data_IF_799011681679
#
_entry.id   IF_799011681679
#
_cell.length_a   1.000
_cell.length_b   1.000
_cell.length_c   1.000
_cell.angle_alpha   90.00
_cell.angle_beta   90.00
_cell.angle_gamma   90.00
#
_symmetry.space_group_name_H-M   'P 1'
#
loop_
_entity.id
_entity.type
_entity.pdbx_description
1 polymer ?
#
# COMPACT_ATOMS: atom_id res chain seq x y z
N UNK A 1 -74.42 42.36 32.86
CA UNK A 1 -74.49 42.31 31.55
C UNK A 1 -74.44 43.83 30.55
N UNK A 2 -73.46 44.03 29.85
CA UNK A 2 -72.82 43.68 28.62
C UNK A 2 -71.49 44.45 28.16
N UNK A 3 -70.41 43.49 27.89
CA UNK A 3 -69.80 43.94 26.37
C UNK A 3 -68.96 45.55 26.30
N UNK A 4 -67.42 44.76 26.45
CA UNK A 4 -66.59 45.20 26.45
C UNK A 4 -66.13 45.48 24.63
N UNK A 5 -65.51 45.89 23.85
CA UNK A 5 -64.73 45.94 22.12
C UNK A 5 -63.74 45.64 22.80
N UNK A 6 -62.77 44.90 22.36
CA UNK A 6 -61.74 45.02 21.63
C UNK A 6 -60.91 43.85 21.05
N UNK A 7 -61.73 43.76 19.90
CA UNK A 7 -60.86 42.06 19.25
C UNK A 7 -61.49 43.04 17.11
N UNK A 8 -60.21 43.34 16.79
CA UNK A 8 -60.49 43.76 15.71
C UNK A 8 -58.66 44.32 14.74
N UNK A 9 -58.03 43.89 14.90
CA UNK A 9 -57.10 44.16 14.15
C UNK A 9 -56.09 42.86 14.36
N UNK A 10 -56.09 41.80 13.47
CA UNK A 10 -55.52 40.68 13.18
C UNK A 10 -55.40 39.74 12.45
N UNK A 11 -56.39 40.25 11.39
CA UNK A 11 -57.33 38.85 10.34
C UNK A 11 -57.43 39.65 9.31
N UNK A 12 -56.36 39.91 8.30
CA UNK A 12 -56.62 40.09 6.94
C UNK A 12 -54.71 40.53 6.09
N UNK A 13 -53.71 40.01 6.43
CA UNK A 13 -52.39 39.29 5.57
C UNK A 13 -52.42 37.98 5.27
N UNK A 14 -53.29 36.95 5.31
CA UNK A 14 -52.41 35.52 5.49
C UNK A 14 -52.79 34.97 3.76
N UNK A 15 -53.83 35.07 2.75
CA UNK A 15 -54.34 34.44 1.97
C UNK A 15 -52.94 34.40 0.67
N UNK A 16 -52.58 35.56 0.42
CA UNK A 16 -51.35 35.27 -0.22
C UNK A 16 -50.30 34.86 -0.17
N UNK A 17 -49.63 34.99 1.16
CA UNK A 17 -48.47 34.86 1.63
C UNK A 17 -47.87 33.19 0.93
N UNK A 18 -48.97 32.35 1.63
CA UNK A 18 -48.75 30.81 1.48
C UNK A 18 -48.30 30.34 0.09
N UNK A 19 -49.16 30.81 -1.23
CA UNK A 19 -48.93 30.51 -2.28
C UNK A 19 -47.49 31.12 -3.12
N UNK A 20 -47.36 32.42 -2.21
CA UNK A 20 -45.98 33.17 -2.76
C UNK A 20 -44.88 32.70 -2.26
N UNK A 21 -45.38 31.68 -0.75
CA UNK A 21 -43.95 31.42 -0.22
C UNK A 21 -43.37 30.03 -1.29
N UNK A 22 -44.32 29.30 -1.35
CA UNK A 22 -44.65 27.80 -2.51
C UNK A 22 -44.48 28.09 -3.75
N UNK A 23 -44.35 29.05 -4.43
CA UNK A 23 -43.94 29.50 -5.55
C UNK A 23 -42.51 30.23 -5.45
N UNK A 24 -41.96 30.54 -4.71
CA UNK A 24 -40.75 30.92 -4.00
C UNK A 24 -39.68 29.63 -3.62
N UNK A 25 -40.31 28.74 -3.02
CA UNK A 25 -39.71 27.95 -2.58
C UNK A 25 -39.35 26.75 -3.69
N UNK A 26 -40.45 26.63 -4.43
CA UNK A 26 -40.31 26.17 -5.69
C UNK A 26 -39.22 26.67 -6.61
N UNK A 27 -39.00 28.12 -7.12
CA UNK A 27 -37.97 28.73 -7.72
C UNK A 27 -36.76 28.46 -6.71
N UNK A 28 -36.64 28.75 -5.72
CA UNK A 28 -35.34 28.69 -5.56
C UNK A 28 -34.79 26.82 -5.10
N UNK A 29 -35.30 26.00 -5.34
CA UNK A 29 -35.61 24.54 -5.26
C UNK A 29 -34.72 23.66 -6.52
N UNK A 30 -35.53 24.83 -7.49
CA UNK A 30 -35.51 24.50 -8.98
C UNK A 30 -34.07 25.52 -9.46
N UNK A 31 -33.71 26.30 -8.95
CA UNK A 31 -32.49 27.03 -8.94
C UNK A 31 -31.07 26.35 -8.33
N UNK A 32 -31.79 26.06 -7.40
CA UNK A 32 -30.18 24.53 -7.08
C UNK A 32 -30.11 23.55 -7.55
N UNK A 33 -31.69 22.79 -7.82
CA UNK A 33 -31.63 21.72 -8.92
C UNK A 33 -30.66 22.65 -10.19
N UNK A 34 -30.79 23.22 -10.56
CA UNK A 34 -30.35 23.38 -12.47
C UNK A 34 -28.40 23.73 -11.89
N UNK A 35 -28.52 24.24 -10.56
CA UNK A 35 -27.16 24.81 -10.45
C UNK A 35 -26.03 23.56 -9.96
N UNK A 36 -27.08 22.14 -9.54
CA UNK A 36 -26.69 21.15 -8.91
C UNK A 36 -25.75 20.10 -10.70
N UNK A 37 -26.74 20.84 -11.15
CA UNK A 37 -26.84 19.82 -12.50
C UNK A 37 -25.47 20.75 -13.36
N UNK A 38 -25.27 21.62 -13.50
CA UNK A 38 -24.61 22.78 -14.27
C UNK A 38 -23.08 22.81 -13.54
N UNK A 39 -23.00 22.00 -12.49
CA UNK A 39 -21.67 22.44 -11.93
C UNK A 39 -22.04 21.23 -10.80
N UNK A 40 -21.40 19.78 -11.25
CA UNK A 40 -21.66 18.60 -10.29
C UNK A 40 -20.21 18.81 -9.50
N UNK A 41 -20.48 18.00 -8.23
CA UNK A 41 -19.66 18.23 -7.04
C UNK A 41 -18.19 17.42 -7.68
N UNK A 42 -17.06 18.28 -7.57
CA UNK A 42 -16.00 17.31 -7.80
C UNK A 42 -15.55 16.45 -7.21
N UNK A 43 -16.42 14.89 -7.24
CA UNK A 43 -15.82 13.66 -6.72
C UNK A 43 -14.40 13.15 -7.39
N UNK A 44 -13.72 12.50 -6.23
CA UNK A 44 -12.12 12.15 -6.72
C UNK A 44 -12.95 10.51 -7.67
N UNK A 45 -11.72 10.61 -9.01
CA UNK A 45 -11.83 9.66 -9.95
C UNK A 45 -10.52 8.82 -9.82
N UNK A 46 -11.18 7.24 -10.03
CA UNK A 46 -10.14 6.48 -9.44
C UNK A 46 -8.76 6.22 -9.69
N UNK A 47 -8.46 7.12 -10.83
CA UNK A 47 -7.43 7.71 -11.34
C UNK A 47 -6.56 8.84 -10.99
N UNK A 48 -7.04 9.46 -9.49
CA UNK A 48 -6.23 10.00 -8.77
C UNK A 48 -5.77 9.74 -7.43
N UNK A 49 -5.87 8.39 -7.17
CA UNK A 49 -5.59 7.57 -6.00
C UNK A 49 -4.42 7.07 -6.20
N UNK A 50 -2.79 7.50 -5.06
CA UNK A 50 -2.08 6.79 -5.05
C UNK A 50 -2.25 5.31 -4.81
N UNK A 51 -1.52 4.40 -4.91
CA UNK A 51 -1.09 2.79 -5.08
C UNK A 51 -0.10 2.51 -3.66
N UNK A 52 -1.32 2.12 -2.70
CA UNK A 52 -0.67 1.03 -1.73
C UNK A 52 -0.01 -0.04 -2.08
N UNK A 53 1.22 -0.87 -1.98
CA UNK A 53 1.64 -2.25 -2.03
C UNK A 53 1.76 -2.48 -0.30
N UNK A 54 0.99 -3.46 -0.26
CA UNK A 54 1.67 -4.15 1.56
C UNK A 54 1.58 -5.28 1.53
N UNK A 55 2.50 -5.89 2.34
CA UNK A 55 3.01 -6.99 2.97
C UNK A 55 1.23 -8.25 3.75
N UNK A 56 1.42 -8.91 3.58
CA UNK A 56 0.29 -10.13 4.15
C UNK A 56 -0.11 -9.54 5.60
N UNK A 57 0.33 -8.57 6.26
CA UNK A 57 0.10 -8.00 7.56
C UNK A 57 -1.16 -6.71 7.24
N UNK A 58 -0.84 -6.21 5.58
CA UNK A 58 -1.11 -4.94 5.43
C UNK A 58 -0.19 -4.14 5.83
N UNK A 59 0.89 -4.39 6.75
CA UNK A 59 1.99 -3.31 6.44
C UNK A 59 2.62 -2.59 5.48
N UNK A 60 2.62 -1.32 5.10
CA UNK A 60 2.91 -1.07 3.64
C UNK A 60 4.27 -1.29 3.42
N UNK A 61 4.87 -1.93 2.27
CA UNK A 61 5.57 -1.87 1.44
C UNK A 61 6.40 -1.52 0.94
N UNK A 62 5.76 -0.70 -0.07
CA UNK A 62 5.66 0.84 -0.88
C UNK A 62 4.41 1.36 -0.78
N UNK A 63 4.87 2.57 -0.79
CA UNK A 63 3.79 3.62 -1.19
C UNK A 63 3.82 4.45 -2.86
N UNK A 64 3.24 4.56 -3.78
CA UNK A 64 3.72 5.55 -4.82
C UNK A 64 2.67 6.77 -4.65
N UNK A 65 2.89 8.24 -4.54
CA UNK A 65 2.52 8.96 -5.09
C UNK A 65 1.57 9.46 -5.94
N UNK A 66 0.41 10.20 -6.09
CA UNK A 66 -0.18 10.80 -7.32
C UNK A 66 0.58 11.27 -7.92
N UNK A 67 0.18 12.05 -9.32
CA UNK A 67 0.68 12.82 -9.90
C UNK A 67 0.66 13.99 -10.00
N UNK A 68 0.45 14.42 -8.36
CA UNK A 68 1.14 15.62 -7.61
C UNK A 68 1.88 15.37 -6.38
N UNK A 69 2.34 14.31 -6.40
CA UNK A 69 3.40 14.04 -5.31
C UNK A 69 3.08 13.47 -3.96
N UNK A 70 1.44 13.51 -3.80
CA UNK A 70 0.94 13.80 -2.62
C UNK A 70 0.47 12.03 -2.18
N UNK A 71 0.65 11.68 -1.01
CA UNK A 71 0.65 10.38 -0.39
C UNK A 71 -0.82 10.13 0.19
N UNK A 72 -1.51 9.32 -0.43
CA UNK A 72 -3.05 9.12 0.09
C UNK A 72 -3.02 7.18 0.83
N UNK A 73 -3.31 7.14 1.52
CA UNK A 73 -3.66 5.44 1.92
C UNK A 73 -5.30 5.30 1.77
N UNK A 74 -5.38 4.48 1.51
CA UNK A 74 -7.44 4.08 1.61
C UNK A 74 -7.66 4.22 3.21
N UNK A 75 -8.44 4.85 3.73
CA UNK A 75 -9.61 4.53 4.65
C UNK A 75 -11.00 4.50 4.65
N UNK A 76 -11.75 3.67 5.66
CA UNK A 76 -12.81 3.59 5.77
C UNK A 76 -12.92 3.63 7.27
N UNK A 77 -14.18 3.78 7.81
CA UNK A 77 -14.55 3.96 8.98
C UNK A 77 -14.77 2.74 9.79
N UNK A 78 -14.14 1.70 8.97
CA UNK A 78 -13.64 0.17 9.66
C UNK A 78 -12.43 0.03 9.53
N UNK A 79 -11.87 0.45 9.20
CA UNK A 79 -10.24 0.73 9.20
C UNK A 79 -9.34 1.28 10.26
N UNK A 80 -10.11 2.39 10.77
CA UNK A 80 -9.55 3.86 11.84
C UNK A 80 -10.03 3.10 12.93
N UNK A 81 -9.28 3.43 14.26
CA UNK A 81 -9.65 3.20 15.59
C UNK A 81 -10.67 3.63 15.62
N UNK A 82 -11.78 3.28 16.77
CA UNK A 82 -12.87 4.27 17.09
C UNK A 82 -12.45 5.12 17.97
N UNK A 83 -11.73 5.51 18.49
CA UNK A 83 -10.85 6.77 19.30
C UNK A 83 -10.47 7.46 18.51
N UNK A 84 -9.85 7.45 17.61
CA UNK A 84 -10.05 8.54 16.24
C UNK A 84 -11.44 9.40 15.93
N UNK A 85 -12.08 8.04 15.58
CA UNK A 85 -13.71 8.50 15.18
C UNK A 85 -14.31 9.50 16.24
N UNK A 86 -14.38 8.66 17.70
CA UNK A 86 -14.43 9.77 18.70
C UNK A 86 -13.94 10.75 18.87
N UNK A 87 -12.81 11.02 18.92
CA UNK A 87 -12.21 12.05 19.43
C UNK A 87 -12.26 13.13 17.63
N UNK A 88 -12.25 12.89 16.81
CA UNK A 88 -12.29 13.23 15.67
C UNK A 88 -13.76 14.03 15.71
N UNK A 89 -15.08 13.17 16.21
CA UNK A 89 -16.58 13.79 15.67
C UNK A 89 -16.59 14.66 17.00
N UNK A 90 -16.43 14.94 18.24
CA UNK A 90 -16.60 15.32 19.07
C UNK A 90 -15.63 16.57 19.21
N UNK A 91 -14.93 16.81 18.59
CA UNK A 91 -13.63 17.53 18.51
C UNK A 91 -14.00 18.52 17.39
N UNK A 92 -14.13 18.43 16.16
CA UNK A 92 -14.66 18.73 15.17
C UNK A 92 -16.27 18.85 14.87
N UNK A 93 -17.26 18.05 15.03
CA UNK A 93 -18.54 18.39 14.54
C UNK A 93 -18.89 17.44 15.06
N UNK A 94 -19.35 17.41 16.68
CA UNK A 94 -20.70 16.65 17.14
C UNK A 94 -21.50 16.29 16.62
N UNK A 95 -22.14 17.09 15.69
CA UNK A 95 -23.62 16.78 15.37
C UNK A 95 -23.50 16.39 13.45
N UNK A 96 -22.61 16.08 13.46
CA UNK A 96 -22.02 15.60 11.95
C UNK A 96 -23.14 14.84 11.50
N UNK A 97 -23.67 13.70 12.41
CA UNK A 97 -24.55 12.97 11.40
C UNK A 97 -26.02 13.22 11.50
N UNK A 98 -26.07 14.10 11.89
CA UNK A 98 -27.82 15.31 12.13
C UNK A 98 -27.83 16.26 10.87
N UNK A 99 -27.13 17.16 11.01
CA UNK A 99 -27.13 18.27 10.16
C UNK A 99 -26.92 18.29 8.84
N UNK A 100 -27.24 18.72 7.69
CA UNK A 100 -27.16 18.66 6.30
C UNK A 100 -26.40 19.13 5.97
N UNK A 101 -25.09 18.55 6.35
CA UNK A 101 -23.95 19.69 5.94
C UNK A 101 -23.50 20.87 6.17
N UNK A 102 -24.17 21.28 6.67
CA UNK A 102 -24.13 23.00 7.58
C UNK A 102 -24.97 22.63 9.15
N UNK A 103 -23.84 23.04 9.99
CA UNK A 103 -24.68 23.50 11.01
C UNK A 103 -25.35 24.80 11.54
N UNK A 104 -26.22 24.66 11.81
CA UNK A 104 -27.31 25.77 12.06
C UNK A 104 -26.84 26.50 13.10
N UNK A 105 -27.04 26.04 13.91
CA UNK A 105 -26.45 26.67 15.81
C UNK A 105 -24.93 26.76 15.50
N UNK A 106 -24.40 25.95 15.38
CA UNK A 106 -22.83 26.54 14.83
C UNK A 106 -22.64 27.59 14.28
N UNK A 107 -22.90 27.81 13.48
CA UNK A 107 -23.05 29.39 12.64
C UNK A 107 -23.81 30.31 13.23
N UNK A 108 -25.25 30.16 14.22
CA UNK A 108 -25.43 31.32 14.73
C UNK A 108 -24.58 31.66 16.15
N UNK A 109 -24.44 30.93 16.67
CA UNK A 109 -23.25 30.68 18.05
C UNK A 109 -21.85 31.52 17.39
N UNK A 110 -21.27 31.07 16.37
CA UNK A 110 -20.40 31.77 15.51
C UNK A 110 -20.35 33.32 15.60
N UNK A 111 -21.64 33.65 14.68
CA UNK A 111 -22.41 34.91 14.13
C UNK A 111 -22.21 35.90 15.74
N UNK A 112 -22.58 35.48 16.74
CA UNK A 112 -22.85 35.83 18.40
C UNK A 112 -21.72 36.01 18.77
N UNK A 113 -20.84 35.08 18.34
CA UNK A 113 -19.40 35.70 18.63
C UNK A 113 -18.56 36.55 18.02
N UNK A 114 -18.56 36.81 16.79
CA UNK A 114 -18.04 37.99 16.34
C UNK A 114 -18.46 39.20 16.36
N UNK A 115 -20.05 39.23 16.71
CA UNK A 115 -20.80 40.28 16.71
C UNK A 115 -20.06 40.79 18.17
N UNK A 116 -19.70 40.23 19.48
CA UNK A 116 -19.28 40.23 20.84
C UNK A 116 -18.09 41.08 20.68
N UNK A 117 -17.01 39.80 20.07
CA UNK A 117 -15.83 40.33 20.39
C UNK A 117 -15.01 40.85 19.00
N UNK A 118 -15.41 40.69 18.01
CA UNK A 118 -14.61 41.32 17.16
C UNK A 118 -14.18 40.70 15.99
N UNK A 119 -14.00 39.38 16.44
CA UNK A 119 -13.09 37.99 16.27
C UNK A 119 -13.82 36.79 16.22
N UNK A 120 -13.82 35.67 15.27
CA UNK A 120 -13.97 34.57 15.23
C UNK A 120 -13.50 33.77 16.41
N UNK A 121 -13.50 33.38 17.38
CA UNK A 121 -13.40 32.50 18.38
C UNK A 121 -13.52 31.20 18.45
N UNK A 122 -14.47 30.72 17.90
CA UNK A 122 -14.89 29.35 17.38
C UNK A 122 -14.72 29.26 16.04
N UNK A 123 -14.43 27.94 15.54
CA UNK A 123 -14.67 27.25 14.22
C UNK A 123 -16.27 27.00 14.02
N UNK A 124 -17.40 27.59 12.95
CA UNK A 124 -18.24 27.12 13.04
C UNK A 124 -18.22 25.95 11.62
N UNK A 125 -17.38 25.63 11.12
CA UNK A 125 -17.08 24.34 9.75
C UNK A 125 -17.23 23.48 10.48
N UNK A 126 -17.99 22.53 9.73
CA UNK A 126 -18.84 20.98 9.49
C UNK A 126 -17.77 19.97 9.03
N UNK A 127 -17.69 19.09 9.31
CA UNK A 127 -16.59 18.20 8.31
C UNK A 127 -17.11 18.33 7.36
N UNK A 128 -18.47 17.77 6.62
CA UNK A 128 -18.99 18.25 5.54
C UNK A 128 -18.19 19.45 4.90
N UNK A 129 -18.44 20.67 5.33
CA UNK A 129 -17.60 21.62 4.65
C UNK A 129 -15.92 21.41 4.69
N UNK A 130 -15.70 20.95 5.57
CA UNK A 130 -13.96 20.42 5.14
C UNK A 130 -13.98 19.51 3.72
N UNK A 131 -14.60 18.54 4.05
CA UNK A 131 -14.30 17.93 2.32
C UNK A 131 -14.42 18.69 1.28
N UNK A 132 -15.78 19.57 1.52
CA UNK A 132 -16.27 20.39 -0.01
C UNK A 132 -14.51 21.36 -0.47
N UNK A 133 -14.29 22.12 0.67
CA UNK A 133 -13.12 22.55 0.62
C UNK A 133 -11.59 21.71 0.44
N UNK A 134 -11.46 20.64 0.89
CA UNK A 134 -10.73 19.72 0.44
C UNK A 134 -10.44 19.62 -1.12
N UNK A 135 -12.06 19.42 -1.63
CA UNK A 135 -12.37 18.85 -3.05
C UNK A 135 -12.46 19.74 -4.11
N UNK A 136 -13.30 20.93 -3.47
CA UNK A 136 -12.66 22.22 -4.45
C UNK A 136 -12.47 23.29 -3.22
N UNK A 137 -11.02 23.81 -3.23
CA UNK A 137 -10.33 24.32 -2.89
C UNK A 137 -10.51 26.28 -3.24
N UNK A 138 -10.78 27.01 -2.45
CA UNK A 138 -11.84 28.36 -2.95
C UNK A 138 -10.61 29.38 -1.69
N UNK A 139 -11.20 30.50 -2.55
CA UNK A 139 -10.12 31.78 -1.87
C UNK A 139 -10.82 32.13 -0.40
N UNK A 140 -10.32 32.63 0.44
CA UNK A 140 -10.73 32.90 2.21
C UNK A 140 -11.58 34.09 1.75
N UNK A 141 -12.18 34.35 0.68
CA UNK A 141 -13.39 35.50 1.25
C UNK A 141 -14.51 34.88 1.56
N UNK A 142 -15.67 36.02 2.34
CA UNK A 142 -16.70 35.49 2.48
C UNK A 142 -17.50 35.03 1.16
N UNK A 143 -17.23 35.01 -0.07
CA UNK A 143 -18.23 34.58 -1.00
C UNK A 143 -17.15 33.38 -1.01
N UNK A 144 -16.02 32.60 -1.17
CA UNK A 144 -15.44 31.27 -1.06
C UNK A 144 -16.09 30.51 0.22
N UNK A 145 -16.60 31.42 0.99
CA UNK A 145 -17.57 30.60 2.38
C UNK A 145 -18.62 30.10 2.08
N UNK A 146 -19.10 31.11 0.99
CA UNK A 146 -20.57 30.86 0.74
C UNK A 146 -20.39 29.59 -0.26
N UNK A 147 -19.46 29.77 -1.36
CA UNK A 147 -19.66 28.59 -2.25
C UNK A 147 -19.19 27.24 -1.68
N UNK A 148 -18.25 27.06 -0.20
CA UNK A 148 -18.03 26.23 0.70
C UNK A 148 -19.32 25.54 0.97
N UNK A 149 -20.31 26.38 1.53
CA UNK A 149 -21.44 26.00 2.21
C UNK A 149 -22.03 25.08 1.48
N UNK A 150 -22.52 25.78 -0.19
CA UNK A 150 -23.66 25.82 -0.82
C UNK A 150 -22.34 24.26 -1.38
N UNK A 151 -21.59 24.20 -1.81
CA UNK A 151 -20.75 22.40 -2.20
C UNK A 151 -21.03 21.55 -0.65
N UNK A 152 -21.34 22.04 0.16
CA UNK A 152 -21.36 20.97 1.61
C UNK A 152 -22.31 20.59 1.38
N UNK A 153 -23.38 21.52 1.39
CA UNK A 153 -25.49 21.00 0.95
C UNK A 153 -25.03 19.90 0.18
N UNK A 154 -24.36 20.58 -0.83
CA UNK A 154 -24.67 19.64 -2.44
C UNK A 154 -23.59 17.93 -2.81
N UNK A 155 -22.42 18.32 -1.53
CA UNK A 155 -22.16 16.82 -0.94
C UNK A 155 -23.34 15.56 -0.19
N UNK A 156 -23.85 16.31 0.84
CA UNK A 156 -24.81 15.47 1.64
C UNK A 156 -26.09 15.38 0.84
N UNK A 157 -26.57 15.78 -0.68
CA UNK A 157 -27.44 15.47 -1.33
C UNK A 157 -26.72 14.34 -2.41
N UNK A 158 -25.61 14.17 -2.90
CA UNK A 158 -25.26 13.08 -3.33
C UNK A 158 -24.35 12.10 -2.54
N UNK A 159 -23.93 12.27 -1.40
CA UNK A 159 -23.30 10.91 -0.35
C UNK A 159 -23.42 11.07 1.14
N UNK A 160 -24.05 9.60 0.99
CA UNK A 160 -24.09 9.50 2.45
C UNK A 160 -22.92 9.91 3.43
N UNK A 161 -23.46 10.09 4.65
CA UNK A 161 -23.14 10.01 5.39
C UNK A 161 -21.23 9.70 5.72
N UNK A 162 -21.37 8.46 6.14
CA UNK A 162 -20.35 7.43 5.80
C UNK A 162 -19.06 7.62 4.42
N UNK A 163 -19.65 7.97 3.51
CA UNK A 163 -19.10 8.24 2.71
C UNK A 163 -18.17 9.40 2.46
N UNK A 164 -18.94 10.99 3.20
CA UNK A 164 -18.30 11.79 3.12
C UNK A 164 -17.50 11.63 4.55
N UNK A 165 -17.27 11.20 5.39
CA UNK A 165 -16.74 10.80 5.78
C UNK A 165 -15.25 10.09 5.85
N UNK A 166 -15.23 8.86 5.07
CA UNK A 166 -14.94 8.56 4.17
C UNK A 166 -13.27 9.18 3.44
N UNK A 167 -14.20 10.08 2.67
CA UNK A 167 -13.43 10.93 1.83
C UNK A 167 -12.72 12.32 2.93
N UNK A 168 -13.07 12.32 4.35
CA UNK A 168 -12.25 13.22 5.13
C UNK A 168 -11.08 12.24 5.52
N UNK A 169 -11.26 11.10 6.10
CA UNK A 169 -10.27 10.35 6.34
C UNK A 169 -9.30 10.07 5.35
N UNK A 170 -9.66 9.88 4.23
CA UNK A 170 -8.65 9.70 2.99
C UNK A 170 -7.71 10.94 2.60
N UNK A 171 -8.32 12.21 2.60
CA UNK A 171 -8.02 13.76 2.24
C UNK A 171 -7.55 14.74 2.78
N UNK A 172 -7.96 14.45 4.09
CA UNK A 172 -7.37 15.53 4.95
C UNK A 172 -5.84 16.00 4.93
N UNK A 173 -5.90 17.51 5.46
CA UNK A 173 -4.31 17.50 4.80
C UNK A 173 -3.54 17.29 6.46
N UNK A 174 -2.55 16.78 6.78
CA UNK A 174 -1.65 16.62 7.75
C UNK A 174 0.06 17.17 8.02
N UNK A 175 0.03 17.52 6.64
CA UNK A 175 1.44 18.02 6.59
C UNK A 175 2.24 17.87 5.15
N UNK A 176 3.16 18.85 4.58
CA UNK A 176 3.83 18.04 3.42
C UNK A 176 3.20 17.57 2.39
N UNK A 177 3.22 16.39 2.08
CA UNK A 177 2.99 15.55 1.28
C UNK A 177 1.81 14.45 1.45
N UNK A 178 1.11 15.04 2.70
CA UNK A 178 0.60 13.46 3.33
C UNK A 178 -1.04 13.65 3.90
N UNK A 179 -1.49 13.26 3.25
CA UNK A 179 -3.21 13.26 3.23
C UNK A 179 -3.63 11.95 3.39
N UNK A 180 -4.82 11.99 4.44
CA UNK A 180 -5.29 11.12 4.76
C UNK A 180 -5.02 10.39 6.84
N UNK A 181 -5.41 9.85 6.91
CA UNK A 181 -5.21 9.59 8.47
C UNK A 181 -4.74 8.44 8.10
N UNK A 182 -4.55 7.26 7.70
CA UNK A 182 -3.77 5.87 7.31
C UNK A 182 -2.11 6.75 7.11
N UNK A 183 -2.58 7.36 6.47
CA UNK A 183 -0.80 7.86 5.21
C UNK A 183 -0.19 8.96 6.82
N UNK A 184 -0.87 9.45 7.47
CA UNK A 184 -0.07 10.23 8.50
C UNK A 184 -0.15 9.39 9.64
N UNK A 185 -0.95 8.04 10.04
CA UNK A 185 -0.49 7.02 10.66
C UNK A 185 0.56 6.42 10.82
N UNK A 186 0.83 5.84 9.74
CA UNK A 186 2.33 5.44 9.61
C UNK A 186 3.96 6.32 8.73
N UNK A 187 3.35 7.41 8.52
CA UNK A 187 4.21 8.59 8.47
C UNK A 187 4.88 9.09 9.63
N UNK A 188 4.05 9.08 10.79
CA UNK A 188 3.89 9.78 11.92
C UNK A 188 4.69 9.11 13.27
N UNK A 189 3.23 8.03 12.98
CA UNK A 189 3.63 6.89 14.60
C UNK A 189 4.13 5.70 14.01
N UNK A 190 4.22 4.95 12.56
CA UNK A 190 5.10 4.09 12.07
C UNK A 190 4.13 3.18 12.34
N UNK A 191 2.72 2.84 12.45
CA UNK A 191 1.66 1.93 13.00
C UNK A 191 0.45 2.41 12.00
N UNK A 192 -0.65 0.91 11.68
CA UNK A 192 -1.56 1.54 10.81
C UNK A 192 -2.78 2.26 12.10
N UNK A 193 -3.82 3.21 11.64
CA UNK A 193 -4.77 3.93 12.38
C UNK A 193 -5.84 3.06 13.08
N UNK A 194 -5.78 1.78 12.73
CA UNK A 194 -6.47 1.04 13.60
C UNK A 194 -6.19 0.86 14.61
N UNK A 195 -4.97 1.18 15.21
CA UNK A 195 -4.23 1.03 16.87
C UNK A 195 -3.32 1.50 17.51
N UNK A 196 -4.53 3.21 16.92
CA UNK A 196 -4.08 4.44 17.64
C UNK A 196 -4.21 4.26 19.19
N UNK A 197 -4.01 4.38 20.52
CA UNK A 197 -4.10 4.75 21.34
C UNK A 197 -4.94 6.60 21.57
N UNK A 198 -5.15 6.32 22.78
CA UNK A 198 -6.19 8.08 23.09
C UNK A 198 -4.99 9.33 22.93
N UNK A 199 -3.99 9.12 22.91
CA UNK A 199 -3.36 9.98 22.82
C UNK A 199 -2.90 10.80 21.44
N UNK A 200 -2.57 9.21 20.68
CA UNK A 200 -2.39 9.42 19.13
C UNK A 200 -3.59 9.57 18.44
N UNK A 201 -4.80 9.17 19.17
CA UNK A 201 -6.25 9.71 18.31
C UNK A 201 -6.56 11.25 18.19
N UNK A 202 -6.19 11.41 19.42
CA UNK A 202 -6.52 13.22 19.75
C UNK A 202 -5.29 13.82 19.04
N UNK A 203 -3.64 13.41 19.01
CA UNK A 203 -3.34 14.11 18.07
C UNK A 203 -3.22 13.99 17.17
N UNK A 204 -3.76 12.81 15.75
CA UNK A 204 -4.31 12.81 14.32
C UNK A 204 -5.97 13.35 14.31
N UNK A 205 -6.41 13.97 15.30
CA UNK A 205 -7.56 14.89 15.29
C UNK A 205 -7.48 15.86 15.26
N UNK A 206 -6.67 16.35 15.91
CA UNK A 206 -5.97 17.86 15.55
C UNK A 206 -4.90 18.40 14.67
N UNK A 207 -4.27 17.94 14.18
CA UNK A 207 -3.44 17.68 12.55
C UNK A 207 -3.98 18.92 11.37
N UNK A 208 -5.03 18.63 11.27
CA UNK A 208 -5.76 18.73 10.02
C UNK A 208 -6.03 20.32 10.50
N UNK A 209 -6.13 20.68 11.51
CA UNK A 209 -6.68 22.02 11.87
C UNK A 209 -5.25 23.48 11.44
N UNK A 210 -4.20 22.48 11.20
CA UNK A 210 -3.44 23.69 11.07
C UNK A 210 -1.90 22.96 10.50
N UNK A 211 -1.89 22.27 9.86
CA UNK A 211 -1.80 20.80 9.45
C UNK A 211 0.16 21.19 8.97
N UNK A 212 1.22 22.28 8.06
CA UNK A 212 2.14 22.98 8.29
C UNK A 212 2.40 23.29 9.57
N UNK A 213 1.62 24.01 10.88
CA UNK A 213 1.99 24.76 12.04
C UNK A 213 2.57 23.42 12.93
N UNK A 214 1.34 22.24 12.92
CA UNK A 214 1.22 21.28 13.97
C UNK A 214 1.72 20.40 13.69
N UNK A 215 2.72 20.08 12.54
CA UNK A 215 3.53 18.87 12.07
C UNK A 215 4.77 18.59 13.30
N UNK A 216 4.16 17.38 13.80
CA UNK A 216 4.65 16.69 15.19
C UNK A 216 6.30 16.38 14.98
N UNK A 217 7.07 16.38 13.82
CA UNK A 217 8.14 16.40 13.38
C UNK A 217 8.91 17.42 13.27
N UNK A 218 8.16 18.70 13.14
CA UNK A 218 9.10 19.77 13.35
C UNK A 218 8.65 20.71 14.48
N UNK A 219 7.31 20.49 15.04
CA UNK A 219 6.86 21.56 15.80
C UNK A 219 6.24 20.43 17.23
N UNK A 220 6.67 19.57 18.11
CA UNK A 220 6.77 18.94 18.65
C UNK A 220 5.75 19.29 20.43
N UNK A 221 6.63 20.08 20.75
CA UNK A 221 5.73 20.86 21.61
C UNK A 221 4.34 21.17 21.38
N UNK A 222 4.21 22.14 19.81
CA UNK A 222 3.02 22.86 19.26
C UNK A 222 1.96 21.59 19.32
N UNK A 223 2.68 20.39 18.51
CA UNK A 223 1.63 19.66 18.75
C UNK A 223 0.66 18.78 19.97
N UNK A 224 2.12 18.79 20.44
CA UNK A 224 1.45 18.27 22.26
C UNK A 224 0.28 18.81 22.25
N UNK A 225 0.27 20.77 22.84
CA UNK A 225 -0.41 21.58 22.91
C UNK A 225 -1.64 21.35 22.72
N UNK A 226 -1.58 20.79 21.65
CA UNK A 226 -3.00 21.01 20.58
C UNK A 226 -3.65 19.74 20.95
N UNK A 227 -2.79 18.44 20.74
CA UNK A 227 -3.45 17.05 21.19
C UNK A 227 -3.77 17.20 22.68
N UNK A 228 -3.38 17.82 23.97
CA UNK A 228 -3.70 17.89 25.37
C UNK A 228 -5.16 18.66 25.41
N UNK A 229 -5.38 19.69 24.42
CA UNK A 229 -6.26 20.17 24.44
C UNK A 229 -7.18 19.30 23.84
N UNK A 230 -7.47 18.96 22.70
CA UNK A 230 -8.25 17.35 22.39
C UNK A 230 -8.55 16.64 23.55
N UNK A 231 -7.44 16.46 24.12
CA UNK A 231 -8.06 15.05 25.61
C UNK A 231 -8.92 15.91 26.47
N UNK A 232 -8.25 17.14 26.95
CA UNK A 232 -9.18 17.92 28.32
C UNK A 232 -10.60 17.85 27.26
N UNK A 233 -10.99 18.41 26.59
CA UNK A 233 -11.82 18.39 25.60
C UNK A 233 -12.51 17.19 25.89
N UNK A 234 -12.27 15.90 25.82
CA UNK A 234 -12.99 14.94 25.76
C UNK A 234 -13.34 14.24 27.13
N UNK A 235 -12.39 14.67 27.69
CA UNK A 235 -12.87 15.03 29.69
C UNK A 235 -14.11 15.46 29.69
N UNK A 236 -13.95 16.91 29.43
CA UNK A 236 -15.32 17.85 29.47
C UNK A 236 -16.27 17.22 28.34
N UNK A 237 -16.56 16.78 27.78
CA UNK A 237 -17.77 16.41 27.15
C UNK A 237 -18.22 14.97 28.12
N UNK A 238 -17.64 14.54 28.37
CA UNK A 238 -17.52 12.95 29.21
C UNK A 238 -17.43 12.00 28.44
N UNK A 239 -16.65 11.74 26.96
CA UNK A 239 -16.04 11.01 26.43
C UNK A 239 -15.31 10.06 26.61
N UNK A 240 -14.45 10.66 27.57
CA UNK A 240 -12.65 9.56 28.29
C UNK A 240 -13.03 10.06 29.53
N UNK A 241 -12.84 9.20 30.46
CA UNK A 241 -12.61 9.14 32.01
C UNK A 241 -11.15 9.86 31.90
N UNK A 242 -11.61 10.38 33.28
CA UNK A 242 -10.04 11.46 33.28
C UNK A 242 -8.55 10.21 33.48
N UNK A 243 -9.06 9.46 34.41
CA UNK A 243 -7.77 8.06 34.56
C UNK A 243 -6.81 8.44 33.20
N UNK A 244 -8.27 7.64 32.20
CA UNK A 244 -7.39 7.38 31.25
C UNK A 244 -6.89 8.99 30.41
N UNK A 245 -7.25 9.56 30.24
CA UNK A 245 -6.70 11.11 29.48
C UNK A 245 -5.19 11.28 30.44
N UNK A 246 -5.60 11.20 31.79
CA UNK A 246 -4.22 11.12 32.78
C UNK A 246 -3.13 10.86 32.04
N UNK A 247 -3.56 9.07 31.98
CA UNK A 247 -2.65 8.31 31.22
C UNK A 247 -2.13 8.50 29.78
N UNK A 248 -2.64 9.19 29.11
CA UNK A 248 -2.57 9.46 27.62
C UNK A 248 -1.70 10.49 27.23
N UNK A 249 -1.78 11.91 28.57
CA UNK A 249 -0.67 12.56 28.76
C UNK A 249 0.70 12.15 28.68
N UNK A 250 0.72 11.42 29.28
CA UNK A 250 2.32 10.69 29.23
C UNK A 250 2.96 10.27 28.19
N UNK A 251 2.11 9.84 27.46
CA UNK A 251 2.42 9.01 26.33
C UNK A 251 3.42 10.95 26.02
N UNK A 252 4.46 10.61 24.80
CA UNK A 252 5.71 11.68 24.64
C UNK A 252 4.60 11.80 23.09
N UNK A 253 5.03 13.11 22.48
CA UNK A 253 4.71 13.98 20.99
C UNK A 253 6.21 13.10 20.28
N UNK A 254 6.37 11.62 20.11
CA UNK A 254 7.44 11.75 19.14
C UNK A 254 7.32 11.30 17.98
N UNK A 255 7.81 11.98 16.64
CA UNK A 255 7.96 11.25 15.64
C UNK A 255 9.00 10.73 15.25
N UNK A 256 8.55 9.09 14.67
CA UNK A 256 9.82 7.85 13.63
C UNK A 256 9.71 9.34 12.74
N UNK A 257 11.11 8.68 12.07
CA UNK A 257 11.88 9.47 10.69
C UNK A 257 10.84 9.23 10.06
N UNK A 258 10.24 10.42 9.06
CA UNK A 258 9.62 10.24 7.71
C UNK A 258 10.00 9.81 6.63
N UNK A 259 10.26 8.44 6.71
CA UNK A 259 11.22 7.61 5.67
C UNK A 259 10.10 6.68 5.07
N UNK A 260 9.25 6.92 4.02
CA UNK A 260 8.54 6.31 3.43
C UNK A 260 9.24 4.86 3.46
N UNK A 261 7.93 4.03 3.76
CA UNK A 261 8.40 2.30 3.67
C UNK A 261 8.46 2.16 1.98
N UNK A 262 10.10 1.64 2.02
CA UNK A 262 11.12 1.17 0.88
C UNK A 262 10.95 -0.15 1.34
N UNK A 263 10.22 -1.47 0.93
CA UNK A 263 10.67 -2.72 1.07
C UNK A 263 9.69 -3.39 -0.28
N UNK A 264 10.97 -4.47 -0.66
CA UNK A 264 10.27 -5.16 -1.89
C UNK A 264 10.35 -4.56 -3.31
N UNK A 265 11.01 -3.18 -3.22
CA UNK A 265 10.65 -1.63 -3.81
C UNK A 265 10.62 -2.19 -5.19
N UNK A 266 11.04 -3.19 -6.07
CA UNK A 266 11.13 -3.97 -7.33
C UNK A 266 10.06 -4.38 -7.58
N UNK A 267 9.27 -5.62 -6.44
CA UNK A 267 8.10 -6.60 -6.48
C UNK A 267 6.99 -5.29 -6.60
N UNK A 268 7.07 -4.51 -5.36
CA UNK A 268 6.25 -3.22 -5.48
C UNK A 268 5.89 -2.46 -6.66
N UNK A 269 6.87 -2.16 -7.79
CA UNK A 269 6.34 -2.14 -8.96
C UNK A 269 6.09 -2.94 -10.01
N UNK A 270 6.56 -4.20 -10.08
CA UNK A 270 5.79 -5.28 -10.38
C UNK A 270 4.35 -5.17 -10.36
N UNK A 271 4.26 -5.28 -9.17
CA UNK A 271 2.81 -5.63 -8.81
C UNK A 271 1.89 -4.14 -9.22
N UNK A 272 2.16 -2.80 -8.99
CA UNK A 272 1.41 -2.02 -9.05
C UNK A 272 1.23 -1.87 -11.14
N UNK A 273 2.25 -2.25 -11.59
CA UNK A 273 2.22 -2.26 -12.99
C UNK A 273 0.84 -3.36 -14.04
N UNK A 274 1.24 -4.58 -12.92
CA UNK A 274 0.06 -5.71 -12.97
C UNK A 274 -1.20 -4.81 -12.39
N UNK A 275 -1.24 -4.05 -11.69
CA UNK A 275 -2.73 -3.77 -11.48
C UNK A 275 -2.92 -2.26 -11.07
N UNK A 276 -3.25 -1.58 -12.39
CA UNK A 276 -2.71 -0.32 -12.46
C UNK A 276 -3.35 0.77 -12.24
N UNK A 277 -5.28 0.00 -11.56
CA UNK A 277 -6.30 0.35 -11.18
C UNK A 277 -6.45 -0.13 -9.56
N UNK A 278 -5.80 -0.68 -9.02
CA UNK A 278 -5.89 -0.74 -7.38
C UNK A 278 -5.27 0.18 -6.98
N UNK A 279 -5.86 0.44 -5.61
CA UNK A 279 -5.62 1.63 -4.70
C UNK A 279 -4.95 1.21 -3.84
N UNK A 280 -5.10 -0.10 -3.34
CA UNK A 280 -4.45 -1.02 -2.43
C UNK A 280 -3.98 -2.42 -2.97
N UNK A 281 -2.92 -3.20 -2.99
CA UNK A 281 -2.71 -4.28 -3.55
C UNK A 281 -1.92 -5.15 -2.52
N UNK A 282 -2.28 -6.35 -1.90
CA UNK A 282 -2.34 -6.91 -0.61
C UNK A 282 -0.96 -7.93 -1.52
N UNK A 283 -0.13 -8.00 -1.03
CA UNK A 283 0.98 -9.42 -1.47
C UNK A 283 1.04 -10.68 0.14
N UNK A 284 1.95 -11.46 -0.50
CA UNK A 284 1.69 -12.67 0.38
C UNK A 284 3.45 -12.99 1.15
N UNK A 285 4.10 -11.54 1.26
CA UNK A 285 5.90 -11.36 1.73
C UNK A 285 5.10 -11.14 3.42
N UNK A 286 5.49 -11.57 4.11
CA UNK A 286 6.38 -11.65 5.29
C UNK A 286 7.53 -10.16 5.30
N UNK A 287 6.97 -9.22 6.35
CA UNK A 287 7.38 -8.04 6.27
C UNK A 287 8.72 -8.01 7.22
N UNK A 288 8.37 -9.22 8.27
CA UNK A 288 9.72 -9.35 9.05
C UNK A 288 10.62 -10.02 8.10
N UNK A 289 10.54 -10.88 7.54
CA UNK A 289 11.33 -11.69 6.96
C UNK A 289 11.55 -10.75 5.95
N UNK A 290 10.94 -10.44 5.00
CA UNK A 290 11.55 -9.21 4.36
C UNK A 290 12.79 -8.50 4.42
N UNK A 291 12.23 -7.37 5.52
CA UNK A 291 13.45 -6.41 5.83
C UNK A 291 14.33 -7.67 6.84
N UNK A 292 14.56 -8.17 7.22
CA UNK A 292 16.37 -9.68 7.95
C UNK A 292 16.86 -9.71 6.93
N UNK A 293 15.97 -9.87 5.81
CA UNK A 293 16.45 -10.45 4.05
C UNK A 293 17.05 -9.84 3.41
N UNK A 294 16.71 -8.17 3.72
CA UNK A 294 17.14 -7.17 2.71
C UNK A 294 18.62 -6.25 3.72
N UNK A 295 18.26 -6.52 4.90
CA UNK A 295 19.04 -5.97 6.00
C UNK A 295 20.51 -6.90 5.87
N UNK A 296 20.35 -8.09 5.87
CA UNK A 296 21.50 -9.37 5.44
C UNK A 296 22.29 -9.03 4.08
N UNK A 297 21.16 -9.07 3.15
CA UNK A 297 21.85 -8.74 1.67
C UNK A 297 22.54 -8.04 1.63
N UNK A 298 22.10 -6.72 2.35
CA UNK A 298 22.84 -5.25 1.94
C UNK A 298 24.02 -4.97 2.84
N UNK A 299 24.26 -5.65 4.22
CA UNK A 299 25.30 -5.65 4.87
C UNK A 299 26.72 -6.42 4.25
N UNK A 300 25.75 -7.75 3.94
CA UNK A 300 26.84 -8.74 2.97
C UNK A 300 27.47 -8.32 1.71
N UNK A 301 26.98 -7.62 0.87
CA UNK A 301 26.83 -7.43 -0.49
C UNK A 301 28.14 -5.65 -0.37
N UNK A 302 27.47 -4.86 1.37
CA UNK A 302 28.78 -3.77 1.21
C UNK A 302 29.89 -4.09 1.14
N UNK A 303 30.90 -5.20 1.71
CA UNK A 303 31.73 -5.61 1.88
C UNK A 303 32.54 -5.95 0.00
N UNK A 304 31.66 -6.21 -0.74
CA UNK A 304 32.08 -6.69 -2.16
C UNK A 304 32.41 -5.54 -2.76
N UNK A 305 32.69 -5.59 -4.37
CA UNK A 305 33.13 -4.69 -5.12
C UNK A 305 31.37 -3.83 -6.27
N UNK A 306 31.83 -2.64 -5.90
CA UNK A 306 30.53 -1.97 -6.22
C UNK A 306 29.61 -2.43 -7.54
N UNK A 307 30.40 -2.90 -7.89
CA UNK A 307 29.62 -3.75 -9.52
C UNK A 307 28.45 -5.28 -9.49
N UNK A 308 28.32 -5.92 -7.80
CA UNK A 308 27.88 -6.81 -7.20
C UNK A 308 26.68 -6.75 -7.41
N UNK A 309 25.43 -7.63 -7.66
CA UNK A 309 24.44 -7.44 -7.57
C UNK A 309 23.81 -8.58 -6.45
N UNK A 310 22.48 -9.35 -6.37
CA UNK A 310 21.95 -10.45 -5.60
C UNK A 310 20.46 -9.94 -6.10
N UNK A 311 20.31 -11.17 -5.75
CA UNK A 311 18.67 -11.47 -5.61
C UNK A 311 18.72 -12.83 -4.76
N UNK A 312 17.32 -12.76 -4.25
CA UNK A 312 17.18 -13.89 -3.22
C UNK A 312 15.66 -13.65 -2.71
N UNK A 313 14.54 -15.04 -3.17
CA UNK A 313 13.43 -15.05 -3.69
C UNK A 313 13.40 -16.49 -2.23
N UNK A 314 12.41 -16.51 -1.81
CA UNK A 314 11.88 -17.13 -0.46
C UNK A 314 10.29 -17.68 -0.71
N UNK A 315 10.14 -18.95 -1.03
CA UNK A 315 8.90 -19.42 -1.44
C UNK A 315 8.10 -20.60 -0.39
N UNK A 316 7.09 -20.23 0.04
CA UNK A 316 6.47 -21.11 0.68
C UNK A 316 6.07 -22.57 -0.58
N UNK A 317 6.98 -23.78 -0.14
CA UNK A 317 6.91 -24.89 -0.78
C UNK A 317 5.02 -25.22 -1.00
N UNK A 318 4.48 -25.46 -0.19
CA UNK A 318 3.28 -25.71 -0.09
C UNK A 318 2.10 -25.23 -0.91
N UNK A 319 2.42 -23.85 -0.67
CA UNK A 319 1.66 -22.58 -1.54
C UNK A 319 2.06 -21.77 -2.75
N UNK A 320 3.03 -22.24 -2.67
CA UNK A 320 3.84 -21.00 -3.82
C UNK A 320 3.90 -19.97 -3.26
N UNK A 321 3.75 -19.45 -2.40
CA UNK A 321 3.52 -18.03 -2.19
C UNK A 321 4.67 -17.46 -1.59
N UNK A 322 5.54 -16.47 -2.61
CA UNK A 322 6.47 -15.64 -2.44
C UNK A 322 6.41 -15.42 -0.45
N UNK A 323 7.18 -15.28 0.31
CA UNK A 323 7.52 -15.03 1.78
C UNK A 323 8.70 -13.95 1.70
N UNK A 324 9.61 -13.30 0.81
CA UNK A 324 10.84 -12.39 0.95
C UNK A 324 10.62 -12.64 -0.88
N UNK A 325 10.85 -11.52 -1.20
CA UNK A 325 11.83 -11.16 -2.24
C UNK A 325 12.78 -9.73 -1.92
N UNK A 326 13.75 -10.10 -2.64
CA UNK A 326 15.08 -8.93 -2.89
C UNK A 326 15.44 -9.20 -4.13
N UNK A 327 14.94 -8.08 -5.31
CA UNK A 327 15.51 -8.02 -6.21
C UNK A 327 16.91 -7.53 -6.56
N UNK A 328 17.19 -6.80 -5.55
CA UNK A 328 18.85 -6.41 -5.88
C UNK A 328 19.51 -6.06 -4.62
N UNK A 329 20.75 -5.44 -4.53
CA UNK A 329 21.44 -5.26 -3.03
C UNK A 329 20.66 -3.91 -2.47
N UNK A 330 20.88 -2.92 -3.04
CA UNK A 330 20.22 -1.61 -2.44
C UNK A 330 19.16 -1.46 -3.79
N UNK A 331 17.75 -0.81 -3.32
CA UNK A 331 17.12 -0.24 -4.61
C UNK A 331 17.59 1.35 -4.97
N UNK A 332 17.44 1.63 -6.14
CA UNK A 332 18.43 3.14 -6.56
C UNK A 332 19.26 3.20 -6.41
N UNK A 333 20.59 2.38 -6.11
CA UNK A 333 21.49 2.40 -6.22
C UNK A 333 22.89 2.76 -7.69
N UNK A 334 23.14 3.05 -8.84
CA UNK A 334 23.87 3.64 -9.61
C UNK A 334 24.83 2.89 -10.09
N UNK A 335 25.35 2.50 -8.70
CA UNK A 335 27.13 2.25 -8.83
C UNK A 335 26.56 0.14 -8.87
N UNK A 336 25.54 0.09 -8.61
CA UNK A 336 25.54 -1.59 -8.06
C UNK A 336 23.66 -1.64 -9.35
N UNK A 337 23.67 -0.89 -10.12
CA UNK A 337 22.49 -1.01 -10.78
C UNK A 337 21.22 -1.40 -9.84
N UNK A 338 21.08 -0.78 -9.20
CA UNK A 338 20.19 -1.08 -8.13
C UNK A 338 18.81 -1.12 -8.63
N UNK A 339 17.94 -0.77 -10.02
CA UNK A 339 17.10 -0.78 -10.41
C UNK A 339 16.59 -2.20 -11.17
N UNK A 340 17.74 -3.00 -11.55
CA UNK A 340 17.57 -4.36 -12.66
C UNK A 340 17.24 -5.47 -11.49
N UNK A 341 16.05 -6.07 -11.52
CA UNK A 341 15.34 -6.77 -11.09
C UNK A 341 16.25 -8.38 -11.30
N UNK A 342 17.07 -8.46 -10.52
CA UNK A 342 18.00 -9.81 -10.67
C UNK A 342 16.71 -11.16 -10.62
N UNK A 343 16.08 -11.05 -9.88
CA UNK A 343 14.66 -12.02 -10.04
C UNK A 343 14.06 -12.46 -11.38
N UNK A 344 14.04 -11.37 -12.17
CA UNK A 344 13.44 -11.27 -13.29
C UNK A 344 14.63 -11.78 -14.41
N UNK A 345 15.93 -10.76 -14.32
CA UNK A 345 16.65 -11.62 -14.94
C UNK A 345 16.69 -12.75 -15.44
N UNK A 346 17.35 -12.99 -16.57
CA UNK A 346 17.76 -14.16 -17.73
C UNK A 346 19.34 -13.95 -17.08
N UNK A 347 19.62 -15.26 -16.59
CA UNK A 347 21.19 -15.00 -16.17
C UNK A 347 21.46 -16.98 -16.03
N UNK A 348 22.40 -17.35 -16.68
CA UNK A 348 22.60 -18.47 -16.83
C UNK A 348 22.75 -19.05 -15.44
N UNK A 349 21.75 -20.10 -15.52
CA UNK A 349 21.43 -21.21 -14.44
C UNK A 349 22.41 -21.90 -13.71
N UNK A 350 23.79 -22.30 -14.43
CA UNK A 350 24.58 -22.79 -14.26
C UNK A 350 24.12 -24.67 -13.73
N UNK A 351 24.94 -24.71 -12.80
CA UNK A 351 24.79 -26.71 -12.13
C UNK A 351 23.23 -26.86 -11.76
N UNK A 352 22.07 -25.56 -11.21
CA UNK A 352 20.97 -26.27 -10.75
C UNK A 352 19.90 -26.38 -11.54
N UNK A 353 20.14 -26.70 -12.48
CA UNK A 353 19.80 -27.54 -13.70
C UNK A 353 19.45 -29.23 -13.52
N UNK A 354 20.46 -29.31 -13.00
CA UNK A 354 21.19 -30.81 -12.47
C UNK A 354 20.30 -31.82 -11.82
N UNK A 355 19.96 -31.07 -10.67
CA UNK A 355 18.60 -32.21 -9.79
C UNK A 355 17.29 -32.83 -10.83
N UNK A 356 17.06 -31.72 -11.91
CA UNK A 356 15.43 -31.75 -12.51
C UNK A 356 16.05 -32.66 -13.65
N UNK A 357 17.15 -33.01 -14.23
CA UNK A 357 17.67 -33.96 -15.33
C UNK A 357 17.86 -35.25 -14.21
N UNK A 358 18.50 -35.37 -13.30
CA UNK A 358 19.01 -36.43 -12.56
C UNK A 358 17.54 -36.95 -11.98
N UNK A 359 16.67 -36.10 -11.71
CA UNK A 359 15.27 -36.78 -11.61
C UNK A 359 14.21 -36.81 -12.28
N UNK A 360 14.32 -36.01 -13.59
CA UNK A 360 13.52 -37.23 -14.78
C UNK A 360 14.21 -38.50 -15.20
N UNK A 361 15.79 -38.91 -15.19
CA UNK A 361 16.41 -39.94 -15.31
C UNK A 361 15.90 -40.93 -14.63
N UNK A 362 15.65 -40.88 -13.12
CA UNK A 362 15.41 -41.83 -11.93
C UNK A 362 13.61 -41.88 -12.76
N UNK A 363 12.63 -40.89 -12.78
CA UNK A 363 11.43 -41.20 -13.39
C UNK A 363 11.59 -42.03 -14.44
N UNK A 364 11.99 -41.73 -15.64
CA UNK A 364 12.37 -42.95 -16.50
C UNK A 364 13.22 -44.46 -16.11
N UNK A 365 13.55 -44.28 -14.90
CA UNK A 365 14.48 -45.69 -14.90
C UNK A 365 15.46 -45.95 -15.25
N UNK A 366 16.24 -44.70 -16.08
CA UNK A 366 17.43 -45.15 -16.67
C UNK A 366 18.78 -44.84 -15.82
N UNK A 367 18.56 -44.38 -14.15
CA UNK A 367 19.24 -44.56 -13.56
C UNK A 367 18.36 -44.95 -11.73
N UNK A 368 19.45 -45.38 -10.90
CA UNK A 368 19.47 -45.20 -9.45
C UNK A 368 20.18 -44.38 -8.93
N UNK A 369 20.10 -44.06 -7.27
CA UNK A 369 20.81 -43.64 -6.82
C UNK A 369 22.20 -44.21 -6.66
N UNK A 370 22.66 -45.27 -7.19
CA UNK A 370 23.65 -45.88 -6.51
C UNK A 370 24.35 -46.20 -8.38
N UNK A 371 23.41 -46.25 -9.42
CA UNK A 371 23.99 -46.50 -10.64
C UNK A 371 25.52 -45.35 -10.97
N UNK A 372 26.09 -46.58 -11.52
CA UNK A 372 27.61 -46.33 -11.69
C UNK A 372 27.75 -45.03 -13.06
N UNK A 373 28.30 -44.28 -12.68
CA UNK A 373 28.18 -42.86 -13.82
C UNK A 373 30.32 -43.05 -13.71
N UNK A 374 30.64 -42.24 -15.25
CA UNK A 374 32.05 -42.40 -15.40
C UNK A 374 32.42 -40.73 -15.51
N UNK A 375 33.12 -40.15 -13.98
CA UNK A 375 33.72 -38.98 -14.13
C UNK A 375 35.11 -38.89 -15.05
N UNK A 376 35.22 -38.61 -16.31
CA UNK A 376 36.90 -39.31 -16.74
C UNK A 376 36.81 -38.17 -17.82
N UNK A 377 38.03 -37.74 -18.88
CA UNK A 377 37.90 -37.34 -19.84
C UNK A 377 37.27 -37.78 -20.71
N UNK A 378 35.83 -37.34 -21.33
CA UNK A 378 35.27 -37.89 -22.74
C UNK A 378 35.03 -36.35 -23.48
N UNK A 379 34.55 -36.90 -24.99
CA UNK A 379 34.04 -36.58 -25.76
C UNK A 379 32.84 -36.75 -26.71
N UNK A 380 31.79 -35.54 -26.45
CA UNK A 380 30.42 -36.06 -27.15
C UNK A 380 30.29 -35.30 -28.27
N UNK A 381 30.44 -36.51 -29.70
CA UNK A 381 30.36 -35.25 -30.97
C UNK A 381 30.98 -34.38 -31.22
N UNK A 382 32.36 -33.83 -30.50
CA UNK A 382 33.24 -33.24 -30.51
C UNK A 382 33.12 -31.76 -29.30
N UNK A 383 32.19 -32.21 -28.45
CA UNK A 383 32.19 -31.29 -27.15
C UNK A 383 32.56 -31.99 -26.52
N UNK A 384 33.54 -31.77 -25.59
CA UNK A 384 34.28 -31.94 -24.43
C UNK A 384 34.11 -31.21 -23.17
N UNK A 385 33.75 -31.51 -22.29
CA UNK A 385 33.14 -30.64 -20.75
C UNK A 385 34.43 -31.03 -19.88
N UNK A 386 34.84 -30.02 -19.72
CA UNK A 386 35.98 -29.80 -18.73
C UNK A 386 34.31 -29.95 -16.94
N UNK A 387 35.76 -30.30 -15.87
CA UNK A 387 35.12 -30.29 -14.03
C UNK A 387 35.54 -28.83 -14.04
N UNK A 388 34.82 -28.03 -12.73
CA UNK A 388 35.41 -27.19 -12.19
C UNK A 388 36.59 -27.17 -11.84
N UNK A 389 36.77 -28.16 -11.01
CA UNK A 389 38.25 -28.98 -10.41
C UNK A 389 38.19 -29.60 -11.38
N UNK A 390 39.79 -29.59 -11.86
CA UNK A 390 40.45 -30.33 -13.20
C UNK A 390 40.65 -31.86 -13.00
N UNK A 391 40.26 -32.04 -11.73
CA UNK A 391 40.58 -33.55 -11.18
C UNK A 391 39.45 -34.29 -11.75
N UNK A 392 39.77 -35.52 -12.16
CA UNK A 392 38.49 -36.52 -12.49
C UNK A 392 38.22 -37.64 -11.51
N UNK A 393 37.37 -37.76 -10.80
CA UNK A 393 36.97 -38.52 -9.86
C UNK A 393 36.85 -40.67 -10.15
N UNK A 394 36.90 -40.85 -11.88
CA UNK A 394 36.69 -41.94 -12.30
C UNK A 394 35.36 -42.29 -12.24
N UNK A 395 34.75 -43.72 -11.35
CA UNK A 395 33.73 -44.18 -11.44
C UNK A 395 33.50 -43.49 -10.04
N UNK A 396 32.09 -42.84 -10.22
CA UNK A 396 31.34 -42.98 -8.84
C UNK A 396 29.71 -42.73 -8.99
N UNK A 397 28.95 -43.40 -7.87
CA UNK A 397 27.47 -43.21 -7.94
C UNK A 397 27.24 -42.20 -8.56
N UNK A 398 25.49 -41.78 -9.01
CA UNK A 398 24.73 -40.45 -8.99
C UNK A 398 24.32 -40.09 -8.44
N UNK A 399 24.35 -40.61 -6.70
CA UNK A 399 24.03 -39.71 -5.99
C UNK A 399 25.58 -38.67 -5.37
N UNK A 400 26.52 -39.12 -5.45
CA UNK A 400 27.83 -38.61 -5.15
C UNK A 400 27.85 -37.40 -6.53
N UNK A 401 27.60 -37.87 -7.66
CA UNK A 401 27.70 -37.17 -9.13
C UNK A 401 27.08 -35.78 -8.88
N UNK A 402 25.76 -35.95 -8.69
CA UNK A 402 24.98 -34.99 -8.14
C UNK A 402 25.30 -34.17 -6.99
N UNK A 403 25.87 -34.89 -5.80
CA UNK A 403 25.95 -34.13 -4.82
C UNK A 403 27.21 -33.63 -4.47
N UNK A 404 28.72 -33.54 -5.49
CA UNK A 404 29.51 -32.60 -6.07
C UNK A 404 29.09 -32.11 -7.30
N UNK A 405 28.01 -31.88 -7.05
CA UNK A 405 27.94 -30.95 -9.10
C UNK A 405 28.89 -31.50 -9.89
N UNK A 406 29.23 -33.05 -10.68
CA UNK A 406 30.26 -32.79 -11.65
C UNK A 406 29.88 -32.66 -13.23
N UNK A 407 30.80 -32.49 -13.48
CA UNK A 407 29.98 -31.66 -14.84
C UNK A 407 30.41 -32.79 -16.20
N UNK A 408 30.94 -33.64 -16.22
CA UNK A 408 30.87 -35.19 -17.21
C UNK A 408 29.38 -35.90 -16.80
N UNK A 409 29.67 -36.57 -15.62
CA UNK A 409 28.21 -37.69 -15.19
C UNK A 409 26.95 -36.75 -16.15
N UNK A 410 27.15 -35.37 -15.49
CA UNK A 410 25.69 -34.47 -16.06
C UNK A 410 25.22 -34.49 -17.92
N UNK A 411 26.89 -34.47 -18.18
CA UNK A 411 26.21 -34.20 -20.03
C UNK A 411 26.21 -35.58 -20.32
N UNK A 412 26.88 -36.67 -19.91
CA UNK A 412 26.41 -37.98 -20.33
C UNK A 412 25.31 -38.14 -19.72
N UNK A 413 24.58 -38.10 -18.95
CA UNK A 413 23.25 -38.44 -18.84
C UNK A 413 22.13 -37.95 -19.37
N UNK A 414 22.77 -36.09 -20.01
CA UNK A 414 21.52 -35.32 -20.50
C UNK A 414 21.97 -36.11 -21.86
N UNK A 415 23.18 -36.68 -22.71
CA UNK A 415 23.11 -37.06 -23.80
C UNK A 415 21.94 -38.31 -24.13
N UNK A 416 22.07 -38.96 -23.13
CA UNK A 416 21.04 -40.27 -22.56
C UNK A 416 19.96 -40.00 -22.96
N UNK A 417 19.19 -38.91 -22.08
CA UNK A 417 18.33 -38.55 -21.78
C UNK A 417 17.43 -37.70 -23.37
N UNK A 418 18.25 -36.89 -24.09
CA UNK A 418 18.39 -35.71 -24.88
C UNK A 418 17.74 -34.37 -24.45
N UNK A 419 18.63 -33.46 -24.82
CA UNK A 419 18.60 -32.43 -24.56
C UNK A 419 16.85 -31.38 -25.19
N UNK A 420 16.57 -31.89 -26.56
CA UNK A 420 15.72 -31.22 -26.23
C UNK A 420 14.01 -31.41 -25.78
N UNK A 421 14.30 -32.78 -25.31
CA UNK A 421 13.37 -33.74 -24.15
C UNK A 421 13.36 -33.02 -23.14
N UNK A 422 14.73 -32.85 -22.24
CA UNK A 422 14.95 -32.32 -21.29
C UNK A 422 14.41 -30.70 -21.27
N UNK A 423 14.88 -30.16 -22.16
CA UNK A 423 14.40 -28.33 -22.32
C UNK A 423 12.59 -28.43 -22.36
N UNK A 424 12.25 -29.36 -23.30
CA UNK A 424 10.81 -29.02 -23.30
C UNK A 424 9.70 -29.38 -21.89
N UNK A 425 10.84 -30.46 -20.72
CA UNK A 425 9.93 -30.98 -19.75
C UNK A 425 10.22 -29.52 -18.84
N UNK A 426 11.30 -28.95 -18.64
CA UNK A 426 11.98 -28.00 -18.07
C UNK A 426 10.83 -26.91 -18.22
N UNK A 427 10.05 -26.60 -19.44
CA UNK A 427 9.05 -25.42 -19.87
C UNK A 427 7.61 -25.80 -19.51
N UNK A 428 7.49 -27.15 -19.78
CA UNK A 428 6.22 -27.98 -19.26
C UNK A 428 5.96 -27.77 -17.74
N UNK A 429 6.93 -28.28 -16.62
CA UNK A 429 7.02 -27.49 -16.05
C UNK A 429 6.92 -26.42 -15.22
N UNK A 430 7.28 -25.41 -16.21
CA UNK A 430 7.44 -23.87 -15.51
C UNK A 430 8.29 -23.21 -16.05
N UNK A 431 9.56 -23.63 -16.20
CA UNK A 431 11.24 -23.19 -16.67
C UNK A 431 10.80 -22.99 -17.68
N UNK A 432 10.82 -21.76 -18.17
CA UNK A 432 11.03 -21.11 -19.55
C UNK A 432 12.66 -20.83 -20.02
N UNK A 433 13.53 -21.71 -20.77
CA UNK A 433 14.18 -21.58 -21.10
C UNK A 433 14.70 -20.69 -21.62
N UNK A 434 15.79 -19.64 -22.37
CA UNK A 434 15.84 -18.94 -23.32
C UNK A 434 17.46 -19.25 -23.51
N UNK A 435 17.67 -19.28 -25.01
CA UNK A 435 18.50 -19.78 -26.02
C UNK A 435 19.16 -18.73 -26.61
N UNK A 436 20.73 -18.40 -26.66
CA UNK A 436 21.04 -17.37 -27.79
C UNK A 436 20.27 -17.72 -29.32
N UNK A 437 20.23 -16.48 -29.86
CA UNK A 437 19.47 -16.50 -31.31
C UNK A 437 19.94 -17.65 -32.44
N UNK A 438 18.93 -18.42 -32.67
CA UNK A 438 19.36 -19.37 -33.76
C UNK A 438 20.16 -20.45 -33.69
N UNK A 439 20.25 -20.70 -31.84
CA UNK A 439 20.18 -21.88 -31.37
C UNK A 439 19.84 -23.08 -30.78
N UNK A 440 19.51 -24.31 -31.01
CA UNK A 440 18.60 -25.23 -29.99
C UNK A 440 19.58 -26.04 -28.98
N UNK A 441 18.55 -26.36 -28.34
CA UNK A 441 19.14 -26.91 -26.96
C UNK A 441 19.98 -28.23 -27.42
N UNK A 442 21.23 -28.03 -26.48
CA UNK A 442 22.27 -29.29 -26.88
C UNK A 442 23.19 -29.77 -25.34
N UNK A 443 23.85 -30.03 -25.22
CA UNK A 443 24.91 -30.42 -23.84
C UNK A 443 25.03 -29.50 -23.21
N UNK A 444 25.47 -28.22 -23.50
CA UNK A 444 25.93 -27.31 -22.55
C UNK A 444 24.81 -26.31 -22.18
N UNK A 445 23.42 -27.06 -22.19
CA UNK A 445 22.64 -26.62 -21.39
C UNK A 445 22.58 -26.77 -20.08
N UNK A 446 22.59 -28.38 -19.74
CA UNK A 446 22.95 -28.66 -18.24
C UNK A 446 24.03 -27.90 -16.97
N UNK A 447 25.15 -27.02 -18.12
CA UNK A 447 25.96 -26.63 -17.32
C UNK A 447 25.88 -24.96 -17.56
N UNK A 448 24.81 -24.49 -18.29
CA UNK A 448 24.18 -23.54 -18.02
C UNK A 448 24.04 -22.77 -19.05
N UNK A 449 24.45 -23.51 -20.40
CA UNK A 449 24.25 -22.83 -21.91
C UNK A 449 23.33 -22.15 -21.70
N UNK A 450 22.51 -21.56 -21.27
CA UNK A 450 20.97 -21.03 -21.56
C UNK A 450 20.75 -19.87 -20.37
N UNK A 451 19.72 -19.24 -20.69
CA UNK A 451 19.35 -18.60 -19.49
C UNK A 451 17.77 -18.86 -19.13
N UNK A 452 17.89 -18.49 -17.51
CA UNK A 452 16.96 -18.91 -16.55
C UNK A 452 16.43 -17.82 -15.78
N UNK A 453 15.41 -17.77 -15.42
CA UNK A 453 14.99 -16.62 -14.41
C UNK A 453 15.18 -16.85 -12.66
N UNK A 454 15.32 -16.54 -11.54
CA UNK A 454 15.01 -16.89 -10.50
C UNK A 454 13.58 -17.69 -10.01
N UNK A 455 12.99 -16.70 -10.45
CA UNK A 455 11.53 -17.14 -10.12
C UNK A 455 10.39 -18.36 -10.46
N UNK A 456 11.47 -18.76 -11.75
CA UNK A 456 10.84 -20.08 -12.67
C UNK A 456 11.97 -21.03 -12.30
N UNK A 457 13.18 -21.04 -11.79
CA UNK A 457 13.60 -21.91 -10.94
C UNK A 457 13.09 -22.30 -9.11
N UNK A 458 13.05 -21.62 -8.51
CA UNK A 458 12.52 -21.59 -7.53
C UNK A 458 11.28 -22.49 -8.04
N UNK A 459 10.05 -21.74 -8.21
CA UNK A 459 8.84 -22.50 -8.36
C UNK A 459 8.81 -23.84 -8.41
N UNK A 460 9.87 -24.13 -9.38
CA UNK A 460 10.08 -25.82 -10.12
C UNK A 460 10.66 -26.36 -8.99
N UNK A 461 11.63 -25.66 -8.07
CA UNK A 461 12.69 -26.70 -7.25
C UNK A 461 11.20 -27.17 -6.08
N UNK A 462 10.34 -25.81 -6.31
CA UNK A 462 8.85 -26.77 -4.68
C UNK A 462 8.63 -27.71 -5.54
N UNK A 463 8.76 -28.28 -6.52
CA UNK A 463 7.66 -29.73 -7.12
C UNK A 463 8.84 -30.40 -6.21
N UNK A 464 9.97 -30.54 -5.80
CA UNK A 464 10.64 -31.91 -4.77
C UNK A 464 9.86 -32.01 -3.81
N UNK A 465 9.62 -30.95 -3.66
CA UNK A 465 8.69 -30.99 -2.04
C UNK A 465 6.80 -31.01 -2.34
N UNK A 466 6.84 -31.11 -3.35
CA UNK A 466 5.23 -31.03 -3.78
C UNK A 466 5.16 -32.32 -4.74
N UNK A 467 5.68 -33.86 -4.47
CA UNK A 467 5.52 -34.68 -5.41
C UNK A 467 5.61 -34.79 -7.39
N UNK A 468 6.92 -33.76 -7.14
CA UNK A 468 7.31 -33.78 -8.55
C UNK A 468 5.68 -32.88 -9.36
N UNK A 469 5.20 -31.94 -8.45
CA UNK A 469 4.48 -30.96 -8.64
C UNK A 469 5.09 -29.66 -8.59
N UNK A 470 5.54 -29.30 -10.35
CA UNK A 470 5.98 -27.67 -10.21
C UNK A 470 5.22 -26.69 -10.20
N UNK A 471 5.50 -25.65 -10.39
CA UNK A 471 4.45 -24.57 -10.21
C UNK A 471 4.86 -22.48 -10.17
N UNK A 472 4.21 -21.92 -10.65
CA UNK A 472 4.53 -20.39 -10.50
C UNK A 472 4.26 -19.86 -9.45
N UNK A 473 5.62 -18.76 -9.01
CA UNK A 473 5.31 -18.13 -7.74
C UNK A 473 4.32 -17.10 -7.45
N UNK A 474 3.70 -17.18 -6.74
CA UNK A 474 2.11 -16.37 -6.27
C UNK A 474 2.89 -15.15 -5.02
N UNK A 475 2.73 -13.88 -5.94
CA UNK A 475 2.72 -12.50 -5.04
C UNK A 475 1.85 -11.81 -4.21
N UNK A 476 0.62 -12.44 -4.72
CA UNK A 476 -0.76 -11.87 -4.45
C UNK A 476 -1.63 -13.13 -3.72
#
# INVERSE_FOLDING_TARGET
MTSYPFKRLARRAQPWLLPTLRWGTVAVLSLLLVLDLAFPPPLPKLRDTSTLVVARDGTPLRAFADADGVWRYPASIDSVSPLYLQALLNYEDRWFWRHPGINPWGLLRAGKQWLLQGRIVSGGSTLTMQVARILDPHTRTPWGKAKQMLRAVQLEVHLSKAQILALYLERAPYGGTIEGVEAASWAYLGKPAARLSQAEAALLAVLPQAPSRLRPDRHPEAAQRARDKVLERMVALGVWSRDDVDDARIEPVVTRALQPPLHAALLAQRLRSAQPRAARIESTLDIGLQRTLEERVSSYFSQLPERTSAALLVVDNRTLEARAYVGSVAFGDKQRLGHVDMVQAWRSPGSTLKPFLYGMALDDGLIHSESLMVDAPQAFGGYRPGNFDAAFNGPVSSATALRLSLNVPAVDLLDRVGSARFAARLSHAGITLRFPHGSAPNLSLILGGTGARLEDLVGAFAGFNRNGIAGRVRYT
#
